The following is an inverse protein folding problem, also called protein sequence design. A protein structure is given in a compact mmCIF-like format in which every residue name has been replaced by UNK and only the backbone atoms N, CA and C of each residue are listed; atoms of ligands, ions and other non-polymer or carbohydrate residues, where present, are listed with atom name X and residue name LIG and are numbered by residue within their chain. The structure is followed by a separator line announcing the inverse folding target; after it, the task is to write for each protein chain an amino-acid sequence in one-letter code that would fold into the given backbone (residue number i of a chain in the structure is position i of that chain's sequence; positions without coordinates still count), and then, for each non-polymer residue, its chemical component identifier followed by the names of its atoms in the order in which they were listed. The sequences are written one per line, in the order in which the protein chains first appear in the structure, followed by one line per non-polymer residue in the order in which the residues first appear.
data_IF_115549895592
#
_entry.id   IF_115549895592
#
_cell.length_a   1.000
_cell.length_b   1.000
_cell.length_c   1.000
_cell.angle_alpha   90.00
_cell.angle_beta   90.00
_cell.angle_gamma   90.00
#
_symmetry.space_group_name_H-M   'P 1'
#
loop_
_entity.id
_entity.type
_entity.pdbx_description
1 polymer ?
#
# COMPACT_ATOMS: atom_id res chain seq x y z
N UNK A 1 -27.68 -15.82 24.88
CA UNK A 1 -26.80 -14.83 25.45
C UNK A 1 -25.53 -15.92 25.59
N UNK A 2 -24.76 -15.51 24.53
CA UNK A 2 -23.61 -16.45 24.66
C UNK A 2 -22.38 -15.62 24.94
N UNK A 3 -21.74 -15.27 26.16
CA UNK A 3 -21.19 -14.60 26.83
C UNK A 3 -19.39 -14.90 25.64
N UNK A 4 -19.19 -14.72 24.37
CA UNK A 4 -17.97 -14.81 23.60
C UNK A 4 -17.26 -13.72 24.14
N UNK A 5 -16.47 -14.01 25.10
CA UNK A 5 -15.25 -13.10 25.29
C UNK A 5 -14.48 -12.99 24.91
N UNK A 6 -14.67 -12.17 23.69
CA UNK A 6 -12.98 -12.22 23.11
C UNK A 6 -11.76 -12.33 23.38
N UNK A 7 -10.70 -13.40 23.12
CA UNK A 7 -9.42 -13.21 23.70
C UNK A 7 -8.27 -11.79 23.18
N UNK A 8 -8.64 -10.86 24.11
CA UNK A 8 -7.57 -9.53 23.62
C UNK A 8 -6.58 -9.34 24.20
N UNK A 9 -5.74 -9.18 23.72
CA UNK A 9 -4.46 -8.61 24.36
C UNK A 9 -3.99 -7.70 23.54
N UNK A 10 -3.25 -6.51 24.12
CA UNK A 10 -2.84 -5.18 23.56
C UNK A 10 -3.34 -4.84 21.98
N UNK A 11 -4.31 -4.89 22.19
CA UNK A 11 -5.29 -4.77 21.13
C UNK A 11 -5.62 -5.92 20.09
N UNK A 12 -4.60 -6.64 20.14
CA UNK A 12 -4.72 -8.32 19.28
C UNK A 12 -5.74 -8.46 19.51
N UNK A 13 -6.50 -9.47 18.41
CA UNK A 13 -7.65 -10.40 19.37
C UNK A 13 -6.84 -11.56 18.58
N UNK A 14 -6.77 -12.96 19.36
CA UNK A 14 -6.40 -14.05 19.21
C UNK A 14 -7.80 -15.03 18.83
N UNK A 15 -7.52 -15.28 17.32
CA UNK A 15 -8.03 -16.43 16.75
C UNK A 15 -8.18 -17.49 16.80
N UNK A 16 -8.61 -18.52 15.84
CA UNK A 16 -8.42 -20.18 16.15
C UNK A 16 -7.48 -20.23 15.16
N UNK A 17 -6.22 -21.51 15.81
CA UNK A 17 -4.98 -21.50 15.57
C UNK A 17 -3.50 -20.45 14.95
N UNK A 18 -4.18 -19.91 16.74
CA UNK A 18 -3.29 -18.85 16.62
C UNK A 18 -3.19 -17.48 15.88
N UNK A 19 -4.02 -17.35 14.93
CA UNK A 19 -3.86 -15.94 14.00
C UNK A 19 -4.18 -14.49 14.75
N UNK A 20 -3.65 -14.16 14.67
CA UNK A 20 -3.95 -12.64 15.13
C UNK A 20 -4.43 -11.97 14.10
N UNK A 21 -5.65 -10.95 14.76
CA UNK A 21 -6.33 -10.15 14.02
C UNK A 21 -5.97 -8.44 14.87
N UNK A 22 -6.39 -7.59 13.79
CA UNK A 22 -6.25 -6.45 14.67
C UNK A 22 -7.95 -5.95 14.89
N UNK A 23 -7.87 -5.80 16.91
CA UNK A 23 -8.92 -5.56 17.38
C UNK A 23 -9.32 -4.56 17.90
N UNK A 24 -8.54 -3.26 18.26
CA UNK A 24 -8.86 -2.18 18.81
C UNK A 24 -7.49 -1.28 18.18
N UNK A 25 -7.65 0.11 18.81
CA UNK A 25 -6.66 1.19 18.59
C UNK A 25 -7.53 2.30 17.34
N UNK A 26 -6.77 2.86 16.45
CA UNK A 26 -7.17 4.05 16.31
C UNK A 26 -8.62 3.79 15.06
N UNK A 27 -8.80 2.35 14.74
CA UNK A 27 -9.60 1.92 13.79
C UNK A 27 -10.93 1.46 14.24
N UNK A 28 -10.34 0.64 15.29
CA UNK A 28 -11.69 0.18 16.43
C UNK A 28 -12.51 -1.20 15.16
N UNK A 29 -11.96 -2.02 14.74
CA UNK A 29 -11.78 -3.19 13.78
C UNK A 29 -12.62 -3.72 14.44
N UNK A 30 -12.69 -4.44 15.44
CA UNK A 30 -13.29 -5.56 16.61
C UNK A 30 -14.80 -4.97 16.68
N UNK A 31 -14.92 -3.34 16.79
CA UNK A 31 -16.07 -2.65 17.28
C UNK A 31 -16.94 -2.87 15.99
N UNK A 32 -16.18 -2.28 14.72
CA UNK A 32 -17.05 -2.39 13.12
C UNK A 32 -17.20 -4.10 12.88
N UNK A 33 -16.55 -4.91 13.02
CA UNK A 33 -17.16 -6.14 12.80
C UNK A 33 -18.20 -6.64 13.29
N UNK A 34 -18.01 -6.16 14.70
CA UNK A 34 -19.45 -6.85 15.25
C UNK A 34 -20.93 -5.70 14.91
N UNK A 35 -20.56 -4.83 14.50
CA UNK A 35 -21.80 -3.79 13.91
C UNK A 35 -22.10 -2.32 15.22
N UNK A 36 -21.23 -2.29 16.13
CA UNK A 36 -21.12 -1.12 17.10
C UNK A 36 -20.85 -0.03 16.16
N UNK A 37 -20.20 -0.27 15.69
CA UNK A 37 -19.15 1.08 14.61
C UNK A 37 -20.17 0.99 13.06
N UNK A 38 -20.37 2.32 12.53
CA UNK A 38 -20.73 2.00 10.93
C UNK A 38 -19.70 3.30 9.92
N UNK A 39 -19.78 3.12 8.59
CA UNK A 39 -19.07 4.28 8.36
C UNK A 39 -19.99 5.32 7.70
N UNK A 40 -19.73 6.90 8.23
CA UNK A 40 -20.69 7.91 8.11
C UNK A 40 -20.96 7.59 6.49
N UNK A 41 -22.17 8.48 6.33
CA UNK A 41 -22.65 8.37 4.35
C UNK A 41 -21.68 8.99 3.81
N UNK A 42 -21.06 10.88 4.60
CA UNK A 42 -20.74 11.34 4.08
C UNK A 42 -19.12 10.52 3.43
N UNK A 43 -18.41 9.53 4.37
CA UNK A 43 -17.26 8.92 4.16
C UNK A 43 -17.71 8.33 2.85
N UNK A 44 -18.53 7.35 2.57
CA UNK A 44 -19.41 6.77 1.35
C UNK A 44 -19.16 7.74 0.25
N UNK A 45 -19.68 9.26 0.19
CA UNK A 45 -19.77 9.60 -1.06
C UNK A 45 -18.35 10.18 -1.12
N UNK A 46 -17.59 10.68 0.16
CA UNK A 46 -16.00 11.41 -0.28
C UNK A 46 -15.15 10.57 -1.23
N UNK A 47 -15.77 9.00 -0.79
CA UNK A 47 -14.73 8.32 -1.76
C UNK A 47 -15.30 8.10 -2.71
N UNK A 48 -16.42 7.68 -3.65
CA UNK A 48 -16.50 7.38 -4.63
C UNK A 48 -16.85 9.19 -5.28
N UNK A 49 -16.99 10.19 -4.64
CA UNK A 49 -16.26 11.33 -5.95
C UNK A 49 -14.87 11.46 -5.79
N UNK A 50 -13.86 11.18 -4.83
CA UNK A 50 -12.57 11.10 -5.30
C UNK A 50 -11.94 10.44 -6.18
N UNK A 51 -12.77 9.20 -6.04
CA UNK A 51 -12.54 8.11 -7.23
C UNK A 51 -12.74 8.36 -8.46
N UNK A 52 -14.21 8.38 -8.76
CA UNK A 52 -14.16 9.14 -10.30
C UNK A 52 -13.46 10.56 -10.50
N UNK A 53 -13.64 11.04 -9.94
CA UNK A 53 -12.57 12.87 -10.21
C UNK A 53 -10.90 12.22 -10.64
N UNK A 54 -9.89 11.26 -9.33
CA UNK A 54 -9.33 10.24 -10.19
C UNK A 54 -8.76 10.20 -11.06
N UNK A 55 -9.84 8.98 -11.58
CA UNK A 55 -9.60 8.47 -12.69
C UNK A 55 -9.92 9.37 -13.49
N UNK A 56 -10.73 10.43 -13.65
CA UNK A 56 -10.86 11.33 -14.75
C UNK A 56 -10.20 12.71 -14.59
N UNK A 57 -9.15 12.79 -13.72
CA UNK A 57 -8.13 13.67 -13.83
C UNK A 57 -6.71 12.63 -14.95
N UNK A 58 -6.76 11.08 -14.49
CA UNK A 58 -5.80 10.35 -14.89
C UNK A 58 -6.17 10.48 -16.47
N UNK A 59 -7.22 10.22 -17.16
CA UNK A 59 -7.27 9.78 -18.39
C UNK A 59 -7.61 11.13 -19.16
N UNK A 60 -7.65 12.62 -18.40
CA UNK A 60 -7.42 13.72 -19.26
C UNK A 60 -5.84 13.51 -19.48
N UNK A 61 -5.29 12.96 -18.72
CA UNK A 61 -3.72 13.60 -18.66
C UNK A 61 -3.48 11.86 -19.13
N UNK A 62 -4.15 11.07 -19.71
CA UNK A 62 -3.25 10.19 -21.09
C UNK A 62 -2.68 9.00 -20.08
N UNK A 63 -3.40 9.22 -18.59
CA UNK A 63 -2.67 8.10 -17.73
C UNK A 63 -3.27 7.24 -17.10
N UNK A 64 -3.01 5.69 -17.09
CA UNK A 64 -3.31 4.56 -16.06
C UNK A 64 -3.45 5.13 -14.80
N UNK A 65 -4.39 4.89 -14.26
CA UNK A 65 -5.56 4.94 -12.94
C UNK A 65 -6.01 3.59 -12.18
N UNK A 66 -5.51 3.21 -10.94
CA UNK A 66 -5.87 2.14 -10.53
C UNK A 66 -6.21 2.56 -8.94
N UNK A 67 -7.59 2.25 -8.21
CA UNK A 67 -7.76 2.74 -6.39
C UNK A 67 -7.57 1.10 -6.45
N UNK A 68 -6.75 1.14 -5.63
CA UNK A 68 -6.50 -0.56 -4.92
C UNK A 68 -7.23 0.40 -2.85
N UNK A 69 -7.81 -1.08 -2.44
CA UNK A 69 -8.17 -1.27 -1.24
C UNK A 69 -8.44 -2.79 -0.72
N UNK A 70 -6.81 -2.63 0.46
CA UNK A 70 -6.52 -4.01 1.08
C UNK A 70 -7.60 -4.46 2.10
N UNK A 71 -8.47 -5.24 1.87
CA UNK A 71 -9.30 -5.70 2.45
C UNK A 71 -8.93 -6.53 3.85
N UNK A 72 -9.61 -6.30 5.28
CA UNK A 72 -9.51 -6.81 6.27
C UNK A 72 -9.11 -8.29 6.38
N UNK A 73 -7.99 -8.97 6.56
CA UNK A 73 -7.76 -10.22 6.81
C UNK A 73 -8.72 -11.49 6.91
N UNK A 74 -9.45 -10.81 7.88
CA UNK A 74 -10.53 -11.75 8.13
C UNK A 74 -11.91 -11.76 7.30
N UNK A 75 -11.66 -10.91 6.09
CA UNK A 75 -12.45 -11.17 4.76
C UNK A 75 -11.99 -12.13 3.92
N UNK A 76 -10.52 -12.03 3.94
CA UNK A 76 -9.93 -13.26 2.78
C UNK A 76 -9.80 -14.51 3.70
N UNK A 77 -9.52 -14.63 4.64
CA UNK A 77 -9.08 -15.98 5.38
C UNK A 77 -10.18 -16.09 7.07
N UNK A 78 -11.60 -16.17 6.53
CA UNK A 78 -12.86 -16.03 7.48
C UNK A 78 -12.43 -16.95 8.49
N UNK A 79 -11.87 -18.17 8.36
CA UNK A 79 -11.51 -19.37 9.25
C UNK A 79 -11.17 -19.51 10.06
N UNK A 80 -10.12 -18.28 11.09
CA UNK A 80 -9.60 -18.15 12.33
C UNK A 80 -10.24 -16.94 13.09
N UNK A 81 -11.65 -16.10 12.63
CA UNK A 81 -11.77 -15.08 12.92
C UNK A 81 -12.84 -15.38 13.91
N UNK A 82 -13.45 -14.83 15.11
CA UNK A 82 -14.38 -15.92 16.31
C UNK A 82 -15.62 -14.75 15.85
N UNK A 83 -15.39 -13.72 14.98
CA UNK A 83 -16.87 -12.97 15.08
C UNK A 83 -17.47 -13.44 13.71
N UNK A 84 -19.18 -14.04 14.61
CA UNK A 84 -20.09 -14.92 13.51
C UNK A 84 -20.31 -13.18 12.43
N UNK A 85 -20.16 -13.79 11.24
CA UNK A 85 -20.77 -13.21 9.94
C UNK A 85 -20.50 -11.35 9.74
N UNK A 86 -19.17 -11.19 10.27
CA UNK A 86 -18.04 -9.87 10.02
C UNK A 86 -18.56 -8.99 9.39
N UNK A 87 -19.14 -7.60 9.71
CA UNK A 87 -19.03 -6.45 8.96
C UNK A 87 -17.59 -6.06 8.14
N UNK A 88 -17.10 -5.80 6.75
CA UNK A 88 -16.27 -5.19 6.80
C UNK A 88 -16.85 -3.36 6.27
N UNK A 89 -15.99 -2.40 6.35
CA UNK A 89 -15.79 -1.10 6.08
C UNK A 89 -16.51 -1.24 4.12
N UNK A 90 -16.05 -2.42 3.92
CA UNK A 90 -15.99 -2.09 2.16
C UNK A 90 -17.50 -2.93 2.13
N UNK A 91 -18.44 -3.50 2.73
CA UNK A 91 -19.83 -3.41 2.68
C UNK A 91 -20.44 -1.79 2.36
N UNK A 92 -20.24 -1.42 3.16
CA UNK A 92 -21.14 0.08 2.92
C UNK A 92 -20.60 0.45 1.47
N UNK A 93 -19.76 0.67 0.66
CA UNK A 93 -19.36 1.28 -0.29
C UNK A 93 -20.30 0.12 -1.31
N UNK A 94 -19.75 -1.03 -1.50
CA UNK A 94 -20.28 -1.54 -2.60
C UNK A 94 -22.17 -1.25 -2.23
N UNK A 95 -22.74 -1.55 -1.13
CA UNK A 95 -24.40 -0.86 -1.04
C UNK A 95 -24.63 -0.01 -1.54
N UNK A 96 -23.71 1.05 -1.56
CA UNK A 96 -23.83 2.75 -2.36
C UNK A 96 -23.83 2.49 -4.16
N UNK A 97 -23.19 1.98 -4.71
CA UNK A 97 -22.58 1.80 -6.20
C UNK A 97 -22.22 0.62 -6.69
N UNK A 98 -22.51 -0.64 -5.89
CA UNK A 98 -22.37 -1.95 -6.23
C UNK A 98 -20.86 -2.46 -6.12
N UNK A 99 -20.58 -3.69 -6.58
CA UNK A 99 -19.21 -4.34 -5.99
C UNK A 99 -18.23 -4.00 -6.51
N UNK A 100 -17.94 -3.21 -7.19
CA UNK A 100 -16.82 -2.60 -8.45
C UNK A 100 -16.93 -1.73 -9.44
N UNK A 101 -16.17 -0.57 -9.49
CA UNK A 101 -16.48 0.03 -11.12
C UNK A 101 -15.03 0.36 -11.47
N UNK A 102 -15.16 1.09 -12.24
CA UNK A 102 -13.76 0.79 -13.48
C UNK A 102 -12.58 1.43 -12.69
N UNK A 103 -11.58 0.68 -12.85
CA UNK A 103 -10.32 1.71 -11.97
C UNK A 103 -10.38 1.49 -10.89
N UNK A 104 -10.99 -0.02 -10.10
CA UNK A 104 -10.68 -0.46 -8.95
C UNK A 104 -10.42 -1.92 -8.74
N UNK A 105 -9.74 -1.95 -7.51
CA UNK A 105 -9.64 -3.51 -6.95
C UNK A 105 -9.63 -3.38 -5.62
N UNK A 106 -10.87 -4.55 -5.01
CA UNK A 106 -10.86 -4.24 -3.76
C UNK A 106 -10.52 -5.87 -3.15
N UNK A 107 -9.60 -6.52 -4.54
CA UNK A 107 -9.04 -7.72 -3.96
C UNK A 107 -9.36 -8.93 -2.87
N UNK A 108 -10.76 -9.18 -2.72
CA UNK A 108 -10.97 -9.72 -1.24
C UNK A 108 -11.12 -11.26 -2.17
N UNK A 109 -11.45 -11.36 -3.30
CA UNK A 109 -11.50 -13.03 -3.22
C UNK A 109 -10.56 -13.60 -4.81
N UNK A 110 -10.09 -12.48 -5.02
CA UNK A 110 -8.25 -12.81 -5.74
C UNK A 110 -7.67 -12.92 -4.69
N UNK A 111 -7.40 -12.46 -3.40
CA UNK A 111 -6.28 -12.52 -2.55
C UNK A 111 -6.57 -14.13 -1.61
N UNK A 112 -8.09 -14.56 -1.49
CA UNK A 112 -8.37 -15.90 -1.30
C UNK A 112 -7.92 -16.95 -2.44
N UNK A 113 -8.19 -16.64 -3.63
CA UNK A 113 -7.76 -17.64 -4.79
C UNK A 113 -6.43 -17.42 -5.07
N UNK A 114 -5.77 -16.89 -4.43
CA UNK A 114 -4.34 -16.48 -5.08
C UNK A 114 -3.74 -17.51 -5.01
N UNK A 115 -3.09 -17.42 -6.54
CA UNK A 115 -2.16 -19.10 -7.00
C UNK A 115 -0.78 -18.78 -6.55
N UNK A 116 -0.34 -17.50 -5.74
CA UNK A 116 0.60 -17.71 -5.33
C UNK A 116 1.22 -17.85 -3.88
N UNK A 117 -0.06 -18.31 -3.31
CA UNK A 117 -0.35 -19.19 -2.01
C UNK A 117 -1.01 -18.02 -1.23
N UNK A 118 -0.91 -18.33 0.40
CA UNK A 118 -1.62 -17.29 1.22
C UNK A 118 -1.02 -16.05 0.95
N UNK A 119 -2.07 -15.67 1.57
CA UNK A 119 -2.02 -14.16 1.49
C UNK A 119 -2.18 -12.59 2.13
N UNK A 120 -2.30 -13.39 3.68
CA UNK A 120 -1.77 -12.68 4.66
C UNK A 120 -0.88 -13.42 5.44
N UNK A 121 0.13 -13.02 6.75
CA UNK A 121 0.28 -13.54 7.63
C UNK A 121 -1.14 -13.78 8.84
N UNK A 122 0.41 -14.62 9.91
CA UNK A 122 -0.84 -14.97 10.89
C UNK A 122 -0.87 -13.77 12.01
N UNK A 123 0.60 -13.88 12.15
CA UNK A 123 0.91 -12.60 13.28
C UNK A 123 0.86 -11.08 12.55
N UNK A 124 0.90 -11.03 11.19
CA UNK A 124 0.91 -9.48 10.66
C UNK A 124 -0.71 -9.28 10.41
N UNK A 125 -0.72 -7.62 10.18
CA UNK A 125 -2.04 -7.31 9.36
C UNK A 125 -1.84 -7.25 7.90
N UNK A 126 -0.71 -7.32 7.62
CA UNK A 126 0.23 -7.03 6.44
C UNK A 126 -0.76 -7.92 5.11
N UNK A 127 0.27 -8.55 3.70
CA UNK A 127 -0.02 -8.85 2.68
C UNK A 127 1.17 -10.04 3.19
N UNK A 128 1.25 -11.59 2.96
CA UNK A 128 2.34 -12.16 2.31
C UNK A 128 3.09 -11.53 1.51
N UNK A 129 4.83 -11.99 1.27
CA UNK A 129 4.89 -12.05 -0.26
C UNK A 129 4.26 -12.50 -1.24
N UNK A 130 3.04 -13.43 -1.36
CA UNK A 130 2.27 -14.32 -2.05
C UNK A 130 1.26 -13.13 -2.35
N UNK A 131 0.95 -12.65 -1.25
CA UNK A 131 -0.50 -11.16 -1.59
C UNK A 131 0.00 -10.11 -2.54
N UNK A 132 1.73 -9.69 -1.93
CA UNK A 132 2.35 -8.55 -2.43
C UNK A 132 2.68 -8.77 -4.13
N UNK A 133 2.70 -10.14 -4.51
CA UNK A 133 2.67 -10.76 -5.83
C UNK A 133 1.57 -10.25 -6.63
N UNK A 134 0.73 -10.96 -6.08
CA UNK A 134 -0.95 -10.48 -6.82
C UNK A 134 -1.27 -9.52 -6.73
N UNK A 135 -0.72 -8.31 -5.90
CA UNK A 135 -1.31 -6.88 -5.89
C UNK A 135 -0.16 -6.35 -6.85
N UNK A 136 0.82 -6.40 -7.02
CA UNK A 136 2.01 -6.44 -8.16
C UNK A 136 1.56 -6.25 -9.38
N UNK A 137 0.85 -7.77 -9.71
CA UNK A 137 0.52 -8.51 -11.21
C UNK A 137 -0.24 -7.83 -11.26
N UNK A 138 -1.29 -7.13 -10.39
CA UNK A 138 -2.56 -6.68 -10.88
C UNK A 138 -2.17 -5.13 -11.35
N UNK A 139 -1.29 -4.07 -10.54
CA UNK A 139 -1.07 -2.98 -11.03
C UNK A 139 -0.21 -3.41 -12.24
N UNK A 140 0.10 -4.15 -12.58
CA UNK A 140 0.74 -4.40 -13.71
C UNK A 140 0.21 -4.97 -14.97
N UNK A 141 -0.86 -5.46 -14.70
CA UNK A 141 -2.17 -5.83 -15.92
C UNK A 141 -2.71 -4.32 -16.22
N UNK A 142 -3.34 -3.88 -15.41
CA UNK A 142 -3.73 -2.22 -15.48
C UNK A 142 -2.62 -1.30 -16.17
N UNK A 143 -1.57 -1.40 -15.33
CA UNK A 143 -0.47 -0.65 -16.54
C UNK A 143 -0.31 -0.92 -18.15
N UNK A 144 -0.87 -2.29 -18.62
CA UNK A 144 -0.94 -2.65 -19.74
C UNK A 144 0.23 -3.51 -20.27
N UNK A 145 0.48 -4.14 -19.34
CA UNK A 145 1.29 -5.02 -19.48
C UNK A 145 1.44 -6.36 -20.27
N UNK A 146 2.06 -7.43 -21.40
CA UNK A 146 1.67 -7.95 -22.16
C UNK A 146 2.01 -9.29 -21.38
N UNK A 147 1.11 -10.31 -21.97
CA UNK A 147 1.34 -11.50 -20.92
C UNK A 147 2.54 -12.36 -20.88
N UNK A 148 3.62 -11.76 -21.74
CA UNK A 148 5.01 -11.75 -22.01
C UNK A 148 5.64 -11.23 -20.80
N UNK A 149 5.22 -10.41 -20.59
CA UNK A 149 5.78 -9.08 -19.62
C UNK A 149 5.34 -9.80 -18.00
N UNK A 150 3.66 -9.67 -18.11
CA UNK A 150 3.46 -10.38 -16.79
C UNK A 150 4.22 -11.81 -16.06
N UNK A 151 4.39 -12.96 -17.30
CA UNK A 151 5.46 -13.68 -17.23
C UNK A 151 6.72 -13.79 -16.41
N UNK A 152 7.10 -12.62 -17.60
CA UNK A 152 8.43 -11.84 -16.94
C UNK A 152 8.66 -11.29 -15.59
N UNK A 153 7.70 -10.51 -14.98
CA UNK A 153 7.70 -10.13 -13.82
C UNK A 153 7.34 -11.51 -12.35
N UNK A 154 5.97 -12.07 -12.90
CA UNK A 154 5.58 -13.33 -12.04
C UNK A 154 7.40 -14.06 -11.58
N UNK A 155 8.08 -14.41 -12.66
CA UNK A 155 9.53 -14.99 -12.84
C UNK A 155 10.45 -14.56 -11.51
N UNK A 156 10.37 -13.38 -12.15
CA UNK A 156 11.35 -12.60 -11.13
C UNK A 156 11.06 -11.91 -9.34
N UNK A 157 9.65 -12.01 -9.42
CA UNK A 157 9.57 -11.61 -8.50
C UNK A 157 9.64 -13.10 -7.63
N UNK A 158 9.22 -14.24 -8.02
CA UNK A 158 9.37 -15.57 -7.43
C UNK A 158 10.85 -15.89 -7.24
N UNK A 159 11.80 -15.22 -7.74
CA UNK A 159 13.40 -15.22 -7.86
C UNK A 159 13.75 -14.54 -6.70
N UNK A 160 13.15 -13.36 -5.86
CA UNK A 160 13.80 -12.54 -5.12
C UNK A 160 12.65 -12.54 -3.85
N UNK A 161 11.75 -13.59 -3.92
CA UNK A 161 11.36 -14.29 -2.47
C UNK A 161 11.55 -15.40 -1.92
N UNK A 162 12.31 -14.70 -0.81
CA UNK A 162 13.20 -16.02 -0.02
C UNK A 162 12.77 -16.26 1.48
N UNK A 163 12.85 -17.42 2.13
CA UNK A 163 12.52 -17.36 3.67
C UNK A 163 13.61 -16.49 4.49
N UNK A 164 13.00 -15.65 5.35
CA UNK A 164 13.82 -15.12 6.77
C UNK A 164 14.72 -15.99 7.14
N UNK A 165 15.85 -15.55 7.89
CA UNK A 165 16.59 -16.15 8.90
C UNK A 165 16.25 -16.86 9.71
N UNK A 166 15.30 -16.04 10.44
CA UNK A 166 14.43 -15.82 12.15
C UNK A 166 13.11 -15.54 11.56
N UNK A 167 12.93 -16.14 12.50
CA UNK A 167 10.83 -16.33 12.91
C UNK A 167 10.46 -14.22 12.53
N UNK A 168 9.72 -14.18 11.62
CA UNK A 168 9.45 -12.72 11.34
C UNK A 168 7.86 -12.85 12.19
N UNK A 169 8.63 -11.95 13.20
CA UNK A 169 7.68 -10.90 14.42
C UNK A 169 6.57 -9.87 13.42
N UNK A 170 5.61 -10.41 13.27
CA UNK A 170 4.57 -9.24 12.56
C UNK A 170 4.44 -8.42 13.78
N UNK A 171 3.29 -6.96 13.00
CA UNK A 171 2.95 -6.04 13.69
C UNK A 171 2.21 -5.81 15.00
N UNK A 172 1.29 -7.52 14.78
CA UNK A 172 0.22 -7.90 16.08
C UNK A 172 0.75 -8.83 16.97
N UNK A 173 2.30 -9.76 16.31
CA UNK A 173 2.79 -10.82 17.11
C UNK A 173 3.98 -9.66 18.09
N UNK A 174 4.13 -8.76 17.99
CA UNK A 174 5.35 -8.21 18.40
C UNK A 174 4.46 -7.56 19.78
N UNK A 175 3.22 -7.15 19.40
CA UNK A 175 2.65 -7.07 20.69
C UNK A 175 1.71 -7.70 22.02
N UNK A 176 2.40 -8.80 22.05
CA UNK A 176 2.27 -9.71 23.05
C UNK A 176 3.14 -10.37 23.75
N UNK A 177 3.05 -11.05 24.40
CA UNK A 177 3.91 -11.55 25.74
C UNK A 177 3.41 -12.89 25.89
N UNK A 178 4.27 -13.62 26.03
CA UNK A 178 5.89 -13.41 24.95
C UNK A 178 5.51 -13.41 23.48
N UNK A 179 6.52 -12.62 22.57
CA UNK A 179 6.06 -11.88 21.34
C UNK A 179 5.90 -13.38 20.48
N UNK A 180 4.62 -13.27 19.65
CA UNK A 180 4.46 -14.29 18.70
C UNK A 180 4.96 -14.27 17.62
N UNK A 181 5.56 -15.17 16.85
CA UNK A 181 6.12 -15.04 15.30
C UNK A 181 6.01 -16.05 14.34
N UNK A 182 6.37 -16.10 13.57
CA UNK A 182 5.80 -17.11 12.17
C UNK A 182 7.60 -17.23 11.23
N UNK A 183 7.21 -18.50 10.44
CA UNK A 183 7.96 -18.90 9.48
C UNK A 183 7.97 -17.45 8.34
N UNK A 184 7.93 -17.24 7.26
CA UNK A 184 7.91 -16.15 6.49
C UNK A 184 8.84 -16.21 5.68
N UNK A 185 8.07 -15.97 4.37
CA UNK A 185 8.72 -15.74 3.16
C UNK A 185 8.99 -14.13 2.76
N UNK A 186 9.75 -13.50 2.59
CA UNK A 186 10.09 -11.92 2.32
C UNK A 186 10.75 -11.50 0.96
N UNK A 187 9.94 -10.58 -0.04
CA UNK A 187 10.65 -10.02 -1.20
C UNK A 187 12.13 -9.39 -0.72
N UNK A 188 13.53 -9.46 -1.50
CA UNK A 188 14.53 -9.21 -1.19
C UNK A 188 14.32 -8.27 -2.64
N UNK A 189 15.03 -7.18 -2.14
CA UNK A 189 15.19 -5.78 -3.11
C UNK A 189 16.51 -6.69 -4.21
N UNK A 190 15.87 -6.54 -5.73
CA UNK A 190 16.96 -6.70 -6.67
C UNK A 190 18.27 -5.97 -6.46
N UNK A 191 19.52 -6.74 -6.56
CA UNK A 191 20.62 -5.54 -6.96
C UNK A 191 20.96 -4.53 -7.71
N UNK A 192 20.11 -4.53 -8.70
CA UNK A 192 20.21 -3.40 -9.70
C UNK A 192 19.42 -2.10 -9.34
N UNK A 193 18.39 -2.48 -8.17
CA UNK A 193 17.47 -1.24 -7.57
C UNK A 193 18.48 -0.07 -6.59
N UNK A 194 18.46 1.08 -7.43
CA UNK A 194 18.67 2.33 -6.27
C UNK A 194 17.50 2.74 -5.81
N UNK A 195 17.45 3.07 -4.90
CA UNK A 195 16.22 3.77 -3.99
C UNK A 195 16.68 4.50 -3.00
N UNK A 196 16.49 5.95 -2.99
CA UNK A 196 16.79 7.19 -2.23
C UNK A 196 14.95 7.69 -1.46
N UNK A 197 15.12 8.28 -0.01
CA UNK A 197 14.08 8.72 0.69
C UNK A 197 14.30 10.07 0.51
N UNK A 198 12.86 10.91 0.87
CA UNK A 198 13.22 11.97 1.19
C UNK A 198 13.73 12.76 2.72
N UNK A 199 14.54 11.55 3.30
CA UNK A 199 14.96 11.99 4.53
C UNK A 199 14.07 12.05 5.91
N UNK A 200 12.73 11.77 5.90
CA UNK A 200 11.89 11.65 6.81
C UNK A 200 12.26 10.69 7.86
N UNK A 201 12.52 10.78 8.79
CA UNK A 201 12.86 9.98 9.91
C UNK A 201 11.73 9.13 10.08
N UNK A 202 11.59 8.25 11.31
CA UNK A 202 11.00 7.33 11.94
C UNK A 202 10.31 8.29 13.07
N UNK A 203 9.25 8.56 13.61
CA UNK A 203 8.79 9.53 15.01
C UNK A 203 8.60 8.35 15.66
N UNK A 204 8.90 8.08 16.38
CA UNK A 204 8.12 7.42 17.34
C UNK A 204 7.17 7.43 18.24
N UNK A 205 7.25 8.95 18.75
CA UNK A 205 6.02 9.71 19.74
C UNK A 205 5.18 10.01 18.64
N UNK A 206 5.38 10.48 17.85
CA UNK A 206 4.47 10.84 16.62
C UNK A 206 4.18 10.06 14.83
N UNK A 207 3.80 8.94 15.80
CA UNK A 207 3.56 7.55 14.40
C UNK A 207 2.91 7.65 13.18
N UNK A 208 2.76 9.13 12.78
CA UNK A 208 2.41 9.92 11.53
C UNK A 208 3.12 9.51 10.32
N UNK A 209 3.00 7.98 9.58
CA UNK A 209 3.61 7.93 8.26
C UNK A 209 3.15 8.85 6.66
N UNK A 210 2.23 9.81 7.09
CA UNK A 210 2.31 10.70 5.66
C UNK A 210 3.29 11.79 5.69
N UNK A 211 3.78 11.97 4.64
CA UNK A 211 4.66 12.58 4.21
C UNK A 211 5.93 11.84 3.67
N UNK A 212 6.11 10.78 4.04
CA UNK A 212 7.12 10.09 3.51
C UNK A 212 7.36 10.15 2.01
N UNK A 213 8.38 9.65 1.24
CA UNK A 213 8.63 9.66 -0.20
C UNK A 213 9.85 8.75 -0.41
N UNK A 214 9.28 7.80 -0.97
CA UNK A 214 10.57 6.77 -1.55
C UNK A 214 10.50 6.62 -3.06
N UNK A 215 11.76 7.19 -3.60
CA UNK A 215 11.95 6.92 -4.92
C UNK A 215 12.96 5.72 -5.81
N UNK A 216 12.93 5.18 -6.52
CA UNK A 216 13.89 4.35 -7.30
C UNK A 216 13.67 4.36 -8.69
N UNK A 217 14.89 3.72 -8.96
CA UNK A 217 15.26 3.32 -10.85
C UNK A 217 15.80 1.90 -10.25
N UNK A 218 15.27 1.22 -11.49
CA UNK A 218 15.90 -0.13 -11.99
C UNK A 218 16.25 -0.46 -13.52
N UNK A 219 16.92 -0.05 -13.69
CA UNK A 219 17.47 -0.83 -14.97
C UNK A 219 16.60 -1.92 -15.30
N UNK A 220 17.02 -2.98 -15.05
CA UNK A 220 16.60 -4.37 -14.87
C UNK A 220 14.63 -4.51 -15.27
N UNK A 221 14.12 -3.46 -14.79
CA UNK A 221 13.16 -3.67 -15.33
C UNK A 221 12.12 -4.03 -16.16
N UNK A 222 10.97 -5.04 -16.01
CA UNK A 222 10.22 -5.37 -17.01
C UNK A 222 9.64 -4.48 -18.24
N UNK A 223 9.66 -3.34 -17.74
CA UNK A 223 9.13 -2.41 -18.55
C UNK A 223 10.01 -1.02 -18.17
N UNK A 224 10.08 -0.04 -19.28
CA UNK A 224 10.57 1.35 -19.38
C UNK A 224 9.49 2.48 -18.42
N UNK A 225 8.31 1.91 -17.80
CA UNK A 225 7.85 2.65 -17.61
C UNK A 225 7.64 3.29 -16.25
N UNK A 226 6.56 4.10 -16.10
CA UNK A 226 7.15 5.14 -14.36
C UNK A 226 5.68 5.15 -13.70
N UNK A 227 5.92 4.57 -12.64
CA UNK A 227 4.36 4.45 -11.63
C UNK A 227 5.06 5.42 -10.40
N UNK A 228 3.39 6.05 -10.16
CA UNK A 228 3.23 7.01 -9.06
C UNK A 228 2.23 6.39 -8.21
N UNK A 229 2.53 6.31 -6.86
CA UNK A 229 1.85 5.25 -5.73
C UNK A 229 1.64 6.53 -4.75
N UNK A 230 0.34 6.48 -4.59
CA UNK A 230 -0.34 7.46 -2.67
C UNK A 230 -0.70 6.30 -2.09
N UNK A 231 -0.12 5.94 -1.36
CA UNK A 231 -0.32 4.26 -0.54
C UNK A 231 -0.24 4.26 0.59
N UNK A 232 -0.26 3.23 1.01
CA UNK A 232 0.43 3.12 2.90
C UNK A 232 1.07 2.31 2.80
N UNK A 233 1.35 1.75 4.19
CA UNK A 233 2.39 0.14 4.56
C UNK A 233 2.24 -1.02 3.96
N UNK A 234 0.64 -1.18 3.25
CA UNK A 234 0.12 -2.62 2.56
C UNK A 234 1.29 -2.17 0.61
N UNK A 235 0.92 -1.56 0.21
CA UNK A 235 1.94 -1.28 -0.48
C UNK A 235 3.64 -1.05 -0.45
N UNK A 236 3.87 -0.32 0.54
CA UNK A 236 5.35 -0.09 1.22
C UNK A 236 6.24 -1.09 1.15
N UNK A 237 5.07 -2.07 1.61
CA UNK A 237 6.45 -3.75 1.78
C UNK A 237 6.33 -4.25 0.62
N UNK A 238 5.26 -4.47 -0.32
CA UNK A 238 5.38 -4.75 -1.67
C UNK A 238 6.64 -3.61 -2.44
N UNK A 239 7.29 -2.62 -2.16
CA UNK A 239 7.84 -1.95 -3.07
C UNK A 239 8.81 -2.90 -3.77
N UNK A 240 9.42 -3.53 -3.77
CA UNK A 240 10.74 -4.69 -4.08
C UNK A 240 9.53 -5.49 -4.97
N UNK A 241 8.71 -5.73 -4.94
CA UNK A 241 8.37 -6.50 -5.64
C UNK A 241 7.68 -5.72 -6.99
N UNK A 242 7.22 -3.99 -6.64
CA UNK A 242 6.76 -3.17 -7.71
C UNK A 242 7.87 -3.14 -8.78
N UNK A 243 9.24 -2.37 -7.96
CA UNK A 243 10.43 -2.14 -8.52
C UNK A 243 11.12 -2.71 -9.55
N UNK A 244 10.25 -4.50 -9.62
CA UNK A 244 10.95 -5.49 -10.93
C UNK A 244 10.08 -5.06 -11.88
N UNK A 245 8.64 -4.38 -12.31
CA UNK A 245 8.09 -3.98 -13.13
C UNK A 245 8.46 -2.92 -13.93
N UNK A 246 8.39 -1.68 -13.26
CA UNK A 246 8.52 -0.23 -13.33
C UNK A 246 10.06 0.34 -13.54
N UNK A 247 10.83 0.62 -14.51
CA UNK A 247 12.05 1.95 -14.75
C UNK A 247 11.93 3.02 -13.34
N UNK A 248 11.19 3.26 -13.77
CA UNK A 248 11.12 4.46 -12.20
C UNK A 248 9.86 4.15 -11.23
N UNK A 249 9.74 4.48 -10.37
CA UNK A 249 8.64 4.28 -9.11
C UNK A 249 8.94 5.43 -8.12
N UNK A 250 7.71 6.04 -7.70
CA UNK A 250 7.81 7.10 -6.68
C UNK A 250 6.85 6.93 -5.79
N UNK A 251 6.94 6.61 -4.51
CA UNK A 251 5.69 6.11 -3.86
C UNK A 251 5.83 7.41 -2.59
N UNK A 252 4.51 7.68 -2.29
CA UNK A 252 3.95 8.84 -1.47
C UNK A 252 3.21 8.24 -0.66
N UNK A 253 3.91 8.18 1.10
CA UNK A 253 2.70 8.05 1.80
C UNK A 253 1.57 9.05 1.99
N UNK A 254 0.58 8.74 1.88
CA UNK A 254 -0.80 9.64 1.66
C UNK A 254 -1.78 9.14 1.69
N UNK A 255 -3.04 9.24 2.17
CA UNK A 255 -4.30 9.32 2.14
C UNK A 255 -4.84 9.78 0.62
N UNK A 256 -4.66 11.08 0.48
CA UNK A 256 -4.88 11.65 -0.45
C UNK A 256 -3.99 11.47 -2.09
N UNK A 257 -5.19 12.24 -2.87
CA UNK A 257 -4.54 11.93 -4.60
C UNK A 257 -3.70 13.37 -4.85
N UNK A 258 -2.61 13.42 -4.81
CA UNK A 258 -1.96 14.90 -5.34
C UNK A 258 -1.69 15.37 -6.56
N UNK A 259 -2.62 16.02 -7.28
CA UNK A 259 -2.34 16.29 -9.00
C UNK A 259 -0.82 17.10 -9.39
N UNK A 260 -0.45 17.71 -7.87
CA UNK A 260 0.76 18.22 -8.55
C UNK A 260 2.15 17.05 -8.56
N UNK A 261 2.21 16.36 -8.05
CA UNK A 261 2.90 15.01 -7.81
C UNK A 261 2.58 14.45 -9.29
N UNK A 262 1.61 14.14 -9.60
CA UNK A 262 1.25 13.80 -10.98
C UNK A 262 1.75 14.52 -12.51
N UNK A 263 1.30 16.22 -12.31
CA UNK A 263 2.16 16.71 -12.85
C UNK A 263 4.06 16.52 -13.32
N UNK A 264 4.46 17.14 -11.95
CA UNK A 264 5.64 16.92 -11.72
C UNK A 264 6.21 15.15 -12.48
N UNK A 265 5.73 14.04 -11.68
CA UNK A 265 6.31 12.85 -12.46
C UNK A 265 5.83 12.69 -13.80
N UNK A 266 5.04 13.13 -14.20
CA UNK A 266 4.16 12.40 -15.10
C UNK A 266 4.37 10.62 -15.55
N UNK A 267 3.75 10.19 -14.58
CA UNK A 267 4.01 8.51 -14.19
C UNK A 267 2.72 8.22 -15.78
N UNK A 268 3.51 6.58 -16.24
CA UNK A 268 3.03 6.10 -17.11
C UNK A 268 1.35 5.62 -16.31
N UNK A 269 1.30 4.98 -15.24
CA UNK A 269 0.73 4.65 -14.12
C UNK A 269 0.18 5.53 -12.62
N UNK A 270 -0.85 5.74 -12.25
CA UNK A 270 -1.01 6.03 -10.69
C UNK A 270 -1.54 5.03 -10.17
N UNK A 271 -1.36 4.58 -9.24
CA UNK A 271 -1.58 3.99 -8.02
C UNK A 271 -2.04 4.80 -6.54
N UNK A 272 -3.55 4.75 -6.51
CA UNK A 272 -3.89 4.80 -5.03
C UNK A 272 -4.29 3.66 -3.96
N UNK A 273 -3.84 3.57 -3.13
CA UNK A 273 -3.85 2.46 -1.91
C UNK A 273 -4.12 2.70 -0.59
N UNK A 274 -5.29 1.69 0.05
CA UNK A 274 -5.35 2.12 1.47
C UNK A 274 -5.83 0.68 1.61
N UNK A 275 -5.47 0.55 2.94
CA UNK A 275 -6.47 -0.50 3.72
C UNK A 275 -7.62 -0.07 3.82
N UNK A 276 -8.61 -1.23 3.85
CA UNK A 276 -9.74 -0.73 4.03
C UNK A 276 -10.79 -0.09 5.26
N UNK A 277 -9.71 -0.26 6.06
CA UNK A 277 -9.96 0.04 7.56
C UNK A 277 -9.62 2.04 7.85
N UNK A 278 -9.29 2.45 6.55
CA UNK A 278 -8.80 3.70 6.06
C UNK A 278 -10.11 4.55 5.45
N UNK A 279 -10.86 3.33 4.97
CA UNK A 279 -12.03 3.85 4.43
C UNK A 279 -13.42 4.50 5.21
N UNK A 280 -12.96 3.82 6.85
CA UNK A 280 -13.93 4.51 7.36
C UNK A 280 -14.33 6.09 7.51
N UNK A 281 -13.51 7.02 7.86
CA UNK A 281 -12.84 8.22 7.36
C UNK A 281 -12.24 9.01 6.20
N UNK A 282 -13.25 9.39 5.07
CA UNK A 282 -12.48 9.77 3.43
C UNK A 282 -13.02 11.35 4.14
N UNK A 283 -11.48 11.85 3.40
CA UNK A 283 -11.57 13.56 3.52
C UNK A 283 -11.14 13.51 1.92
N UNK A 284 -12.01 14.89 1.08
CA UNK A 284 -11.86 15.12 -0.21
C UNK A 284 -10.03 15.38 -0.25
N UNK A 285 -9.86 15.02 -1.70
CA UNK A 285 -8.66 15.23 -2.04
C UNK A 285 -8.48 16.98 -2.03
N UNK A 286 -9.20 17.92 -2.16
CA UNK A 286 -9.38 19.32 -2.57
C UNK A 286 -8.90 19.89 -1.04
N UNK A 287 -8.23 18.94 -0.05
CA UNK A 287 -8.14 19.29 1.44
C UNK A 287 -6.98 18.80 1.37
N UNK A 288 -6.07 18.12 0.52
CA UNK A 288 -4.46 17.74 0.91
C UNK A 288 -3.93 19.06 0.78
N UNK A 289 -3.18 19.53 1.52
CA UNK A 289 -1.66 20.53 1.57
C UNK A 289 -0.71 19.56 0.01
N UNK A 290 0.04 20.38 -0.40
CA UNK A 290 0.77 19.92 -1.38
C UNK A 290 1.91 18.47 -0.70
N UNK A 291 2.11 18.11 -1.22
CA UNK A 291 2.37 16.65 -0.87
C UNK A 291 3.68 17.10 -0.51
N UNK A 292 5.14 17.49 -1.36
CA UNK A 292 6.16 17.91 -0.57
C UNK A 292 5.72 19.13 0.39
N UNK A 293 4.64 19.72 1.05
CA UNK A 293 4.83 20.59 1.91
C UNK A 293 4.15 20.20 3.11
N UNK A 294 3.79 18.87 2.88
CA UNK A 294 3.14 17.68 3.79
C UNK A 294 3.98 17.51 5.19
N UNK A 295 5.27 17.25 4.82
CA UNK A 295 6.08 17.12 6.10
C UNK A 295 6.50 17.89 7.29
N UNK A 296 6.21 19.14 6.69
CA UNK A 296 6.07 20.48 7.38
C UNK A 296 5.10 21.04 7.89
N UNK A 297 3.87 20.64 7.13
CA UNK A 297 2.67 20.99 7.82
C UNK A 297 2.29 19.90 8.77
N UNK A 298 2.83 18.66 9.47
CA UNK A 298 3.26 17.85 10.33
C UNK A 298 4.26 17.93 11.24
N UNK A 299 4.63 19.07 11.07
CA UNK A 299 5.34 19.79 12.24
C UNK A 299 6.83 18.51 12.17
N UNK A 300 7.33 18.29 10.63
CA UNK A 300 8.34 17.22 10.48
C UNK A 300 9.22 17.51 9.82
N UNK A 301 10.44 17.54 9.82
CA UNK A 301 11.55 18.21 8.80
C UNK A 301 12.16 17.07 7.98
N UNK A 302 12.57 17.08 7.24
CA UNK A 302 12.93 16.24 6.18
C UNK A 302 14.63 16.50 6.20
N UNK A 303 15.69 15.46 6.28
CA UNK A 303 16.93 15.31 6.30
C UNK A 303 17.42 14.89 4.78
N UNK A 304 17.40 15.26 4.02
CA UNK A 304 18.30 14.81 3.14
C UNK A 304 19.11 15.33 2.53
N UNK A 305 20.34 14.33 2.34
CA UNK A 305 21.77 14.76 1.78
C UNK A 305 22.07 15.32 0.47
N UNK A 306 22.52 15.80 -0.51
CA UNK A 306 22.65 16.70 -1.28
C UNK A 306 22.57 15.12 -2.31
N UNK A 307 23.04 13.76 -2.34
CA UNK A 307 22.83 13.28 -3.52
C UNK A 307 21.37 12.35 -3.52
N UNK A 308 20.84 12.52 -1.98
CA UNK A 308 19.21 11.62 -1.91
C UNK A 308 18.48 13.23 -2.41
N UNK A 309 19.01 14.46 -2.38
CA UNK A 309 17.91 15.64 -3.26
C UNK A 309 18.21 15.53 -4.66
N UNK A 310 19.54 14.98 -5.29
CA UNK A 310 19.41 15.37 -6.63
C UNK A 310 19.03 13.91 -7.37
N UNK A 311 19.19 12.69 -6.53
CA UNK A 311 18.58 11.38 -7.04
C UNK A 311 17.02 11.39 -6.84
N UNK A 312 16.17 12.01 -6.02
CA UNK A 312 14.91 12.85 -5.98
C UNK A 312 14.76 13.90 -7.08
N UNK A 313 15.10 14.36 -7.26
CA UNK A 313 15.22 15.74 -8.78
C UNK A 313 14.97 15.01 -9.84
N UNK A 314 16.01 14.00 -10.06
CA UNK A 314 16.10 13.27 -11.41
C UNK A 314 14.67 12.39 -11.69
N UNK A 315 14.80 11.53 -10.80
CA UNK A 315 13.56 10.46 -10.84
C UNK A 315 11.96 11.65 -10.95
N UNK A 316 12.00 12.90 -10.22
CA UNK A 316 10.75 13.68 -9.89
C UNK A 316 10.68 14.46 -11.18
N UNK A 317 11.74 14.34 -11.92
CA UNK A 317 11.81 15.22 -13.11
C UNK A 317 11.41 14.22 -14.57
N UNK A 318 11.79 13.24 -14.18
CA UNK A 318 11.31 11.83 -15.18
C UNK A 318 11.74 12.15 -16.80
N UNK A 319 11.04 12.42 -17.48
CA UNK A 319 11.29 12.93 -19.38
C UNK A 319 11.90 14.54 -19.07
N UNK A 320 11.81 14.97 -18.20
CA UNK A 320 12.57 16.17 -18.49
C UNK A 320 14.26 15.85 -17.63
N UNK A 321 14.81 16.53 -18.54
CA UNK A 321 16.53 17.19 -18.12
C UNK A 321 16.63 18.19 -17.18
N UNK A 322 16.69 18.34 -15.75
CA UNK A 322 17.33 19.66 -15.50
C UNK A 322 18.57 19.45 -15.26
N UNK A 323 19.39 20.63 -15.90
CA UNK A 323 20.94 20.27 -15.45
C UNK A 323 21.23 20.19 -13.98
N UNK A 324 22.08 19.18 -13.97
CA UNK A 324 22.58 18.83 -12.73
C UNK A 324 23.47 18.38 -12.58
N UNK A 325 25.22 19.38 -13.84
CA UNK A 325 26.30 18.75 -13.78
C UNK A 325 26.96 19.33 -12.34
N UNK A 326 26.44 20.19 -11.77
CA UNK A 326 27.39 20.59 -10.68
C UNK A 326 27.08 19.66 -9.23
N UNK A 327 26.20 18.63 -9.73
CA UNK A 327 26.31 17.72 -8.94
C UNK A 327 26.47 16.60 -8.93
N UNK A 328 27.95 16.04 -8.42
CA UNK A 328 27.88 14.65 -8.93
C UNK A 328 27.39 13.61 -8.68
N UNK A 329 25.63 13.29 -9.54
CA UNK A 329 25.02 12.19 -9.34
C UNK A 329 25.64 10.96 -10.45
N UNK A 330 26.28 10.15 -10.26
CA UNK A 330 26.42 9.46 -11.06
C UNK A 330 25.62 8.30 -11.36
N UNK A 331 24.62 8.09 -11.84
CA UNK A 331 23.46 7.56 -12.42
C UNK A 331 23.68 7.19 -14.08
N UNK A 332 24.27 6.22 -14.51
CA UNK A 332 23.94 5.71 -15.64
C UNK A 332 22.78 5.65 -16.71
#
# INVERSE_FOLDING_TARGET
MTDSTYEIENAVLIGEHEELYLAAGAHSILKFATGELTVPEQSVRNFWQNLRERAAFCARQGRGFLQMVAPEKYKVHPEGFPVENPKSFWDAFTAAEGATVENMWYGAQDLRDNPFGRSYYKTDTHWTAAGMMLATRRIAETAGFSEVELSALSEKMQAQTQPLDKLFYGDLGRKLEPQQGEEALWPRRAPSVTSEENGLAHDYDKPVNDGRMVVSYNPDSVTDKTLLIFGDSYLFNGLAYVELGFRNMVFCRTRFFHREMVAMVQPDMVVCEAAERYTRVVSRDVKAPPFLLLPYVLDREPKMSPKQAAFISKILSNKRRPDFSEYKVDLD
#
